data_IF_698023826875
#
_entry.id   IF_698023826875
#
_cell.length_a   1.000
_cell.length_b   1.000
_cell.length_c   1.000
_cell.angle_alpha   90.00
_cell.angle_beta   90.00
_cell.angle_gamma   90.00
#
_symmetry.space_group_name_H-M   'P 1'
#
loop_
_entity.id
_entity.type
_entity.pdbx_description
1 polymer ?
#
# COMPACT_ATOMS: atom_id res chain seq x y z
N UNK A 1 48.19 -3.04 4.90
CA UNK A 1 47.23 -2.09 4.21
C UNK A 1 46.31 -1.63 4.68
N UNK A 2 45.88 -0.41 5.50
CA UNK A 2 44.47 -0.17 5.86
C UNK A 2 44.12 0.98 4.65
N UNK A 3 42.94 0.45 3.99
CA UNK A 3 42.09 1.02 2.92
C UNK A 3 41.94 2.38 3.54
N UNK A 4 42.08 3.31 3.57
CA UNK A 4 41.62 4.89 4.01
C UNK A 4 41.01 5.19 2.64
N UNK A 5 39.52 5.05 3.39
CA UNK A 5 38.64 5.62 2.60
C UNK A 5 38.24 6.93 2.88
N UNK A 6 38.80 7.25 1.57
CA UNK A 6 38.83 9.18 1.33
C UNK A 6 37.45 9.60 1.75
N UNK A 7 36.87 10.01 2.57
CA UNK A 7 35.30 10.56 2.51
C UNK A 7 35.60 11.63 1.35
N UNK A 8 35.14 11.29 0.43
CA UNK A 8 34.86 12.60 -0.86
C UNK A 8 33.76 13.26 -0.62
N UNK A 9 34.00 14.28 0.44
CA UNK A 9 32.38 14.69 1.37
C UNK A 9 32.05 15.87 0.52
N UNK A 10 32.18 15.98 -1.09
CA UNK A 10 31.99 17.03 -1.71
C UNK A 10 31.32 16.72 -3.15
N UNK A 11 30.75 15.73 -2.94
CA UNK A 11 29.64 14.85 -4.48
C UNK A 11 28.52 15.80 -4.26
N UNK A 12 28.55 16.62 -4.39
CA UNK A 12 27.49 17.87 -5.14
C UNK A 12 26.66 16.70 -5.80
N UNK A 13 25.50 16.21 -5.19
CA UNK A 13 24.55 15.84 -5.79
C UNK A 13 24.11 16.17 -7.20
N UNK A 14 24.25 14.86 -8.33
CA UNK A 14 23.61 14.96 -9.08
C UNK A 14 22.41 15.65 -9.39
N UNK A 15 21.97 16.84 -10.17
CA UNK A 15 20.39 17.40 -10.74
C UNK A 15 19.79 16.37 -10.68
N UNK A 16 20.01 15.26 -11.43
CA UNK A 16 18.60 14.01 -11.94
C UNK A 16 18.96 13.34 -10.23
N UNK A 17 19.58 12.99 -9.19
CA UNK A 17 19.16 12.54 -8.15
C UNK A 17 18.39 13.61 -7.32
N UNK A 18 18.33 15.22 -7.39
CA UNK A 18 18.00 16.36 -6.45
C UNK A 18 16.81 16.03 -7.03
N UNK A 19 16.58 15.81 -8.35
CA UNK A 19 14.75 15.50 -9.20
C UNK A 19 14.11 14.50 -8.29
N UNK A 20 14.77 13.68 -8.56
CA UNK A 20 14.34 12.40 -8.10
C UNK A 20 13.81 11.89 -6.79
N UNK A 21 14.82 12.75 -5.84
CA UNK A 21 14.25 12.97 -4.37
C UNK A 21 12.77 13.88 -4.34
N UNK A 22 12.71 14.87 -4.93
CA UNK A 22 11.89 15.93 -5.31
C UNK A 22 10.37 14.86 -5.67
N UNK A 23 10.66 14.18 -6.85
CA UNK A 23 9.82 13.26 -7.44
C UNK A 23 9.21 12.03 -6.39
N UNK A 24 10.08 11.72 -5.38
CA UNK A 24 9.65 10.90 -4.38
C UNK A 24 8.82 11.93 -3.01
N UNK A 25 9.18 12.97 -3.17
CA UNK A 25 8.34 13.69 -2.22
C UNK A 25 7.10 14.20 -2.33
N UNK A 26 6.99 14.38 -4.07
CA UNK A 26 5.32 14.06 -4.87
C UNK A 26 4.88 12.79 -4.97
N UNK A 27 4.63 12.16 -3.30
CA UNK A 27 3.78 11.25 -3.23
C UNK A 27 2.74 11.77 -4.00
N UNK A 28 2.29 10.89 -4.89
CA UNK A 28 1.05 10.48 -5.93
C UNK A 28 0.02 10.42 -4.73
N UNK A 29 -0.53 11.43 -4.61
CA UNK A 29 -1.61 11.38 -3.19
C UNK A 29 -2.54 10.23 -3.47
N UNK A 30 -2.45 9.06 -3.18
CA UNK A 30 -3.20 7.85 -3.68
C UNK A 30 -4.51 8.36 -3.24
N UNK A 31 -5.25 8.41 -3.77
CA UNK A 31 -6.83 9.80 -4.07
C UNK A 31 -7.52 9.84 -2.13
N UNK A 32 -7.57 10.64 -2.08
CA UNK A 32 -8.23 10.92 -1.06
C UNK A 32 -9.40 10.47 -0.45
N UNK A 33 -9.74 9.81 -1.27
CA UNK A 33 -11.15 8.96 -1.14
C UNK A 33 -11.39 8.17 0.16
N UNK A 34 -12.31 8.30 1.08
CA UNK A 34 -12.19 7.90 2.53
C UNK A 34 -12.59 6.49 2.20
N UNK A 35 -12.10 5.50 2.98
CA UNK A 35 -12.07 4.44 2.89
C UNK A 35 -13.03 3.82 4.29
N UNK A 36 -13.98 2.27 3.28
CA UNK A 36 -14.86 2.46 4.60
C UNK A 36 -14.37 1.04 4.70
N UNK A 37 -14.11 0.71 5.88
CA UNK A 37 -13.92 -0.86 6.64
C UNK A 37 -14.95 -1.92 6.75
N UNK A 38 -14.66 -3.38 6.05
CA UNK A 38 -15.96 -3.67 5.99
C UNK A 38 -15.36 -5.51 6.35
N UNK A 39 -16.02 -6.41 7.21
CA UNK A 39 -15.36 -7.51 7.46
C UNK A 39 -16.51 -8.50 6.85
N UNK A 40 -15.28 -9.37 5.87
CA UNK A 40 -15.39 -10.13 5.31
C UNK A 40 -15.45 -11.96 5.80
N UNK A 41 -15.19 -11.99 6.93
CA UNK A 41 -15.16 -12.78 7.70
C UNK A 41 -16.34 -13.21 9.11
N UNK A 42 -16.07 -13.94 10.25
CA UNK A 42 -16.77 -14.54 10.71
C UNK A 42 -17.03 -13.45 12.32
N UNK A 43 -17.78 -13.40 12.99
CA UNK A 43 -17.81 -12.54 14.48
C UNK A 43 -16.52 -13.11 15.22
N UNK A 44 -16.01 -14.47 14.82
CA UNK A 44 -15.18 -15.34 16.17
C UNK A 44 -13.44 -15.19 14.62
N UNK A 45 -13.87 -14.50 13.35
CA UNK A 45 -12.42 -14.62 12.18
C UNK A 45 -12.86 -13.53 11.69
N UNK A 46 -12.43 -12.49 12.29
CA UNK A 46 -12.65 -10.75 11.73
C UNK A 46 -11.55 -10.95 10.49
N UNK A 47 -12.24 -10.33 9.29
CA UNK A 47 -11.51 -11.03 8.39
C UNK A 47 -11.75 -8.89 7.45
N UNK A 48 -10.91 -7.88 8.17
CA UNK A 48 -11.33 -6.28 7.75
C UNK A 48 -10.34 -6.21 6.42
N UNK A 49 -11.46 -5.85 5.05
CA UNK A 49 -11.04 -5.09 4.30
C UNK A 49 -11.26 -3.64 4.15
N UNK A 50 -10.66 -2.89 3.57
CA UNK A 50 -10.70 -1.53 3.18
C UNK A 50 -11.56 -1.25 1.57
N UNK A 51 -12.51 -0.57 1.79
CA UNK A 51 -12.66 -0.30 0.02
C UNK A 51 -13.28 1.00 0.25
N UNK A 52 -13.24 1.67 -1.31
CA UNK A 52 -13.19 3.09 -1.48
C UNK A 52 -14.94 3.29 -0.85
N UNK A 53 -15.51 4.46 -0.05
CA UNK A 53 -16.07 5.02 0.41
C UNK A 53 -17.01 5.29 -0.40
N UNK A 54 -16.67 5.87 -1.42
CA UNK A 54 -17.15 7.04 -2.53
C UNK A 54 -17.62 5.64 -3.78
N UNK A 55 -17.74 4.40 -3.60
CA UNK A 55 -18.06 3.68 -4.81
C UNK A 55 -19.57 3.95 -4.74
N UNK A 56 -20.21 3.68 -5.89
CA UNK A 56 -21.68 3.35 -6.04
C UNK A 56 -21.89 1.86 -5.29
N UNK A 57 -23.28 2.27 -4.87
CA UNK A 57 -23.79 1.46 -3.98
C UNK A 57 -24.49 -0.14 -4.89
N UNK A 58 -24.41 -0.36 -5.76
CA UNK A 58 -24.05 -1.22 -6.91
C UNK A 58 -23.07 -2.00 -6.93
N UNK A 59 -22.03 -1.66 -7.19
CA UNK A 59 -20.53 -1.45 -7.38
C UNK A 59 -20.17 -2.41 -6.19
N UNK A 60 -20.37 -2.07 -4.86
CA UNK A 60 -19.65 -1.62 -3.61
C UNK A 60 -20.67 -3.21 -3.19
N UNK A 61 -21.90 -3.29 -3.68
CA UNK A 61 -22.27 -4.67 -3.10
C UNK A 61 -21.58 -5.88 -3.78
N UNK A 62 -21.52 -5.69 -5.23
CA UNK A 62 -20.55 -6.92 -6.24
C UNK A 62 -19.14 -7.13 -5.28
N UNK A 63 -18.91 -5.52 -4.94
CA UNK A 63 -17.54 -5.89 -4.56
C UNK A 63 -17.50 -6.81 -3.31
N UNK A 64 -18.43 -6.25 -2.23
CA UNK A 64 -18.05 -7.20 -1.08
C UNK A 64 -18.39 -8.60 -1.35
N UNK A 65 -19.57 -9.03 -2.49
CA UNK A 65 -20.02 -10.74 -2.48
C UNK A 65 -18.62 -10.72 -2.86
N UNK A 66 -17.47 -10.49 -4.27
CA UNK A 66 -16.32 -10.95 -4.79
C UNK A 66 -15.28 -11.16 -3.96
N UNK A 67 -15.18 -10.25 -3.19
CA UNK A 67 -14.05 -10.55 -1.47
C UNK A 67 -14.64 -11.09 -0.16
N UNK A 68 -15.53 -11.44 -0.33
CA UNK A 68 -16.09 -12.69 -0.08
C UNK A 68 -16.55 -14.09 -0.44
N UNK A 69 -15.87 -14.41 -1.25
CA UNK A 69 -15.61 -15.50 -2.24
C UNK A 69 -14.15 -15.68 -2.38
N UNK A 70 -13.68 -14.71 -2.36
CA UNK A 70 -11.88 -14.56 -2.18
C UNK A 70 -11.31 -14.67 -1.28
N UNK A 71 -11.76 -14.33 0.28
CA UNK A 71 -11.73 -14.00 1.42
C UNK A 71 -10.19 -14.32 1.60
N UNK A 72 -10.01 -15.66 1.42
CA UNK A 72 -8.50 -16.55 1.87
C UNK A 72 -7.75 -15.65 0.55
N UNK A 73 -7.69 -15.09 -0.45
CA UNK A 73 -6.59 -14.56 -1.24
C UNK A 73 -6.59 -13.10 -0.87
N UNK A 74 -7.49 -12.33 -0.26
CA UNK A 74 -7.28 -11.06 -0.21
C UNK A 74 -6.94 -11.00 1.46
N UNK A 75 -7.56 -11.56 2.34
CA UNK A 75 -7.13 -11.69 3.59
C UNK A 75 -6.06 -12.69 4.29
N UNK A 76 -5.31 -13.20 3.27
CA UNK A 76 -3.85 -14.08 3.86
C UNK A 76 -3.24 -13.38 4.87
N UNK A 77 -2.97 -13.98 6.09
CA UNK A 77 -2.12 -13.72 6.57
C UNK A 77 -0.54 -13.80 6.06
N UNK A 78 0.50 -13.10 6.65
CA UNK A 78 1.49 -13.58 5.92
C UNK A 78 2.56 -14.91 6.20
N UNK A 79 1.50 -15.95 7.46
CA UNK A 79 1.83 -17.30 7.71
C UNK A 79 1.18 -17.90 6.75
N UNK A 80 0.12 -17.32 6.05
CA UNK A 80 -0.65 -18.38 4.68
C UNK A 80 0.02 -17.87 3.13
N UNK A 81 1.30 -17.37 3.01
CA UNK A 81 2.22 -17.24 2.58
C UNK A 81 3.01 -18.70 2.54
N UNK A 82 3.24 -19.31 1.19
CA UNK A 82 4.17 -20.51 1.41
C UNK A 82 5.82 -20.35 1.48
#
# INVERSE_FOLDING_TARGET
PVFEAEEEDNEEIPDEISRLLEHEGIAIQPHKEPLEVINLGSEKDKKEARIGALLDTDVKRRLTELLKEYVDVFAWSYQDMP
#
